data_IF_978388280313
#
_entry.id   IF_978388280313
#
_cell.length_a   1.000
_cell.length_b   1.000
_cell.length_c   1.000
_cell.angle_alpha   90.00
_cell.angle_beta   90.00
_cell.angle_gamma   90.00
#
_symmetry.space_group_name_H-M   'P 1'
#
loop_
_entity.id
_entity.type
_entity.pdbx_description
1 polymer ?
#
# COMPACT_ATOMS: atom_id res chain seq x y z
N UNK A 1 88.77 7.80 68.93
CA UNK A 1 87.88 9.51 68.97
C UNK A 1 86.72 9.36 69.59
N UNK A 2 86.81 10.69 70.55
CA UNK A 2 84.92 10.38 71.69
C UNK A 2 84.08 10.99 70.32
N UNK A 3 82.82 10.79 70.38
CA UNK A 3 82.16 11.49 69.48
C UNK A 3 81.63 13.08 69.49
N UNK A 4 82.39 13.44 70.33
CA UNK A 4 82.36 15.25 70.38
C UNK A 4 83.45 15.46 69.30
N UNK A 5 83.92 14.72 68.76
CA UNK A 5 85.58 15.20 67.84
C UNK A 5 85.51 14.52 66.48
N UNK A 6 84.02 14.23 65.91
CA UNK A 6 83.72 13.70 64.49
C UNK A 6 82.46 14.22 64.40
N UNK A 7 82.20 15.56 65.08
CA UNK A 7 80.49 16.15 64.64
C UNK A 7 79.07 15.67 64.29
N UNK A 8 79.36 13.82 65.08
CA UNK A 8 78.42 13.32 64.88
C UNK A 8 77.18 13.69 66.26
N UNK A 9 75.98 13.74 65.51
CA UNK A 9 74.94 13.74 66.64
C UNK A 9 74.84 13.19 68.03
N UNK A 10 74.51 13.59 69.17
CA UNK A 10 74.29 12.51 69.82
C UNK A 10 73.36 11.70 70.42
N UNK A 11 73.56 10.31 70.60
CA UNK A 11 72.15 9.66 70.52
C UNK A 11 71.65 10.50 71.42
N UNK A 12 71.15 10.87 72.38
CA UNK A 12 70.34 11.81 73.33
C UNK A 12 69.75 12.42 72.61
N UNK A 13 70.04 13.43 71.47
CA UNK A 13 69.57 14.32 70.30
C UNK A 13 68.50 13.66 69.53
N UNK A 14 68.17 12.34 69.58
CA UNK A 14 67.18 12.12 68.37
C UNK A 14 66.19 11.59 68.83
N UNK A 15 64.96 12.19 68.28
CA UNK A 15 63.69 11.67 68.32
C UNK A 15 62.97 12.78 69.68
N UNK A 16 63.64 13.43 70.50
CA UNK A 16 63.60 14.72 71.27
C UNK A 16 63.06 16.10 70.98
N UNK A 17 62.69 16.64 72.04
CA UNK A 17 62.22 18.10 71.49
C UNK A 17 62.98 18.99 71.19
N UNK A 18 63.23 19.58 70.34
CA UNK A 18 64.43 20.76 70.11
C UNK A 18 65.48 19.76 69.46
N UNK A 19 65.69 18.26 69.19
CA UNK A 19 66.73 17.52 68.87
C UNK A 19 66.53 17.61 67.35
N UNK A 20 66.55 16.27 66.46
CA UNK A 20 66.57 16.02 65.28
C UNK A 20 65.96 14.78 65.13
N UNK A 21 65.10 14.75 63.91
CA UNK A 21 63.97 13.49 63.67
C UNK A 21 65.05 12.26 63.32
N UNK A 22 64.27 11.10 63.70
CA UNK A 22 64.67 9.69 63.08
C UNK A 22 63.77 9.67 62.30
N UNK A 23 64.82 8.71 61.78
CA UNK A 23 64.10 7.93 60.17
C UNK A 23 63.57 6.15 60.43
N UNK A 24 62.63 5.97 60.28
CA UNK A 24 62.10 4.50 60.35
C UNK A 24 63.07 3.83 59.24
N UNK A 25 62.69 2.22 59.59
CA UNK A 25 63.39 0.87 58.61
C UNK A 25 63.54 1.72 57.30
N UNK A 26 62.78 2.50 56.60
CA UNK A 26 62.50 2.79 55.30
C UNK A 26 62.97 4.18 54.84
N UNK A 27 63.33 4.54 55.87
CA UNK A 27 64.07 6.05 55.70
C UNK A 27 63.33 7.32 55.55
N UNK A 28 62.05 7.49 56.48
CA UNK A 28 60.94 8.22 56.59
C UNK A 28 60.99 8.29 57.99
N UNK A 29 60.54 9.59 58.28
CA UNK A 29 60.04 10.05 59.76
C UNK A 29 59.00 9.61 60.21
N UNK A 30 58.93 9.15 61.66
CA UNK A 30 58.18 8.61 61.96
C UNK A 30 56.67 9.54 62.09
N UNK A 31 55.42 9.01 61.94
CA UNK A 31 54.78 10.04 62.51
C UNK A 31 54.25 10.54 63.99
N UNK A 32 54.85 10.10 65.31
CA UNK A 32 55.20 10.31 65.93
C UNK A 32 55.92 11.57 66.13
N UNK A 33 56.69 12.22 65.30
CA UNK A 33 57.54 12.74 65.42
C UNK A 33 57.37 14.07 64.49
N UNK A 34 56.17 14.15 64.00
CA UNK A 34 55.52 15.16 62.98
C UNK A 34 54.50 15.66 63.62
N UNK A 35 54.04 16.97 63.70
CA UNK A 35 53.52 17.61 64.06
C UNK A 35 52.02 17.31 63.99
N UNK A 36 50.71 17.66 64.88
CA UNK A 36 49.28 16.46 64.56
C UNK A 36 48.65 17.18 63.72
N UNK A 37 48.36 18.91 63.02
CA UNK A 37 48.18 19.02 61.52
C UNK A 37 49.04 18.67 60.44
N UNK A 38 49.66 17.50 60.85
CA UNK A 38 50.29 16.47 59.30
C UNK A 38 49.57 15.20 58.89
N UNK A 39 48.86 15.00 59.80
CA UNK A 39 47.86 13.59 60.24
C UNK A 39 46.20 13.79 60.28
N UNK A 40 45.23 14.46 59.43
CA UNK A 40 44.09 14.88 59.43
C UNK A 40 43.70 13.83 58.97
N UNK A 41 43.57 12.60 59.16
CA UNK A 41 42.32 11.73 59.22
C UNK A 41 43.49 10.03 59.94
N UNK A 42 42.57 10.17 61.12
CA UNK A 42 43.00 9.50 62.27
C UNK A 42 41.83 8.48 62.11
N UNK A 43 42.57 7.30 61.89
CA UNK A 43 41.99 5.75 62.14
C UNK A 43 41.57 5.04 63.37
N UNK A 44 40.55 4.36 64.07
CA UNK A 44 40.52 3.96 64.94
C UNK A 44 39.75 2.16 64.74
N UNK A 45 40.04 1.04 65.08
CA UNK A 45 39.17 0.13 65.26
C UNK A 45 37.21 0.59 65.54
N UNK A 46 37.67 1.32 66.16
CA UNK A 46 35.83 1.31 67.05
C UNK A 46 35.83 3.21 67.72
N UNK A 47 34.40 3.77 68.00
CA UNK A 47 34.37 4.81 68.59
C UNK A 47 34.63 4.74 70.12
N UNK A 48 34.47 3.60 70.58
CA UNK A 48 35.00 3.33 71.85
C UNK A 48 36.10 3.79 71.94
N UNK A 49 37.63 3.40 70.93
CA UNK A 49 38.75 3.72 71.05
C UNK A 49 38.82 5.25 70.71
N UNK A 50 37.90 6.20 70.69
CA UNK A 50 38.34 7.15 70.44
C UNK A 50 39.15 8.14 71.84
N UNK A 51 40.03 9.09 71.40
CA UNK A 51 40.63 9.59 72.66
C UNK A 51 39.45 10.20 73.44
N UNK A 52 39.49 10.51 74.93
CA UNK A 52 38.55 11.01 75.76
C UNK A 52 38.04 12.91 75.11
N UNK A 53 39.36 13.33 74.47
CA UNK A 53 38.74 14.71 74.07
C UNK A 53 39.84 15.04 72.66
N UNK A 54 38.67 15.50 71.37
CA UNK A 54 39.51 15.12 70.26
C UNK A 54 40.05 16.52 70.18
N UNK A 55 40.66 16.71 68.87
CA UNK A 55 41.54 17.62 68.03
C UNK A 55 40.59 18.51 67.31
N UNK A 56 40.15 19.92 67.34
CA UNK A 56 39.19 20.42 66.20
C UNK A 56 40.57 20.49 65.23
N UNK A 57 39.75 20.07 63.54
CA UNK A 57 40.72 20.17 62.21
C UNK A 57 40.92 18.85 62.13
N UNK A 58 40.52 17.41 62.73
CA UNK A 58 40.73 16.26 62.60
C UNK A 58 39.37 15.51 62.32
N UNK A 59 39.48 14.72 60.86
CA UNK A 59 38.70 13.75 60.78
C UNK A 59 39.36 12.29 61.63
N UNK A 60 38.22 11.96 62.35
CA UNK A 60 38.51 10.41 62.71
C UNK A 60 37.27 9.23 62.07
N UNK A 61 37.93 8.84 61.89
CA UNK A 61 37.32 6.84 60.95
C UNK A 61 37.32 6.13 61.79
N UNK A 62 36.06 5.44 61.91
CA UNK A 62 36.03 4.24 62.23
C UNK A 62 35.93 3.18 61.25
N UNK A 63 36.97 2.04 61.54
CA UNK A 63 37.28 1.20 60.27
C UNK A 63 35.96 -0.12 60.59
N UNK A 64 35.33 -0.83 61.32
CA UNK A 64 34.45 -1.45 61.59
C UNK A 64 33.05 -1.16 60.72
N UNK A 65 32.84 0.43 61.01
CA UNK A 65 31.71 1.02 60.23
C UNK A 65 31.69 1.99 58.82
N UNK A 66 33.43 2.20 58.99
CA UNK A 66 33.05 3.20 57.73
C UNK A 66 32.70 4.88 58.35
N UNK A 67 32.36 4.76 59.17
CA UNK A 67 31.79 6.09 59.69
C UNK A 67 32.81 7.21 59.79
N UNK A 68 32.14 8.37 60.03
CA UNK A 68 33.19 9.58 59.92
C UNK A 68 32.80 10.47 60.93
N UNK A 69 33.59 11.03 61.62
CA UNK A 69 33.53 11.93 62.54
C UNK A 69 34.21 13.05 62.90
N UNK A 70 34.05 14.42 63.20
CA UNK A 70 34.80 15.51 63.62
C UNK A 70 34.57 15.86 65.36
N UNK A 71 35.51 16.39 65.82
CA UNK A 71 35.50 16.78 67.30
C UNK A 71 34.77 18.30 66.90
N UNK A 72 33.68 18.39 67.68
CA UNK A 72 32.91 19.78 67.81
C UNK A 72 33.17 20.85 69.10
N UNK A 73 34.15 20.34 69.67
CA UNK A 73 34.74 21.15 70.98
C UNK A 73 34.33 20.62 71.85
N UNK A 74 33.11 19.84 72.47
CA UNK A 74 32.50 18.65 73.35
C UNK A 74 32.67 17.26 73.11
N UNK A 75 31.98 16.96 71.76
CA UNK A 75 31.83 15.74 71.68
C UNK A 75 32.12 15.64 69.86
N UNK A 76 32.39 13.91 69.83
CA UNK A 76 32.71 13.75 68.75
C UNK A 76 31.03 13.51 67.47
N UNK A 77 31.13 14.19 66.69
CA UNK A 77 29.77 14.54 65.93
C UNK A 77 30.30 13.87 64.13
N UNK A 78 28.96 12.95 64.02
CA UNK A 78 29.02 11.86 62.95
C UNK A 78 29.34 13.36 61.46
N UNK A 79 30.14 12.97 60.63
CA UNK A 79 30.14 14.25 59.38
C UNK A 79 28.98 13.76 58.26
N UNK A 80 28.55 12.82 58.35
CA UNK A 80 27.38 12.38 57.22
C UNK A 80 26.67 11.28 58.24
N UNK A 81 25.59 11.47 58.39
CA UNK A 81 24.96 10.07 58.73
C UNK A 81 24.30 9.55 57.57
N UNK A 82 24.69 8.28 57.20
CA UNK A 82 24.23 7.63 56.35
C UNK A 82 22.05 6.93 56.03
N UNK A 83 21.81 7.63 54.98
CA UNK A 83 20.81 7.67 54.73
C UNK A 83 20.16 6.40 54.49
N UNK A 84 19.00 5.93 55.29
CA UNK A 84 18.49 4.62 55.52
C UNK A 84 17.58 4.46 54.34
N UNK A 85 17.35 3.45 53.74
CA UNK A 85 16.16 3.40 52.67
C UNK A 85 14.72 3.29 53.59
N UNK A 86 14.24 3.74 53.10
CA UNK A 86 12.87 4.49 53.76
C UNK A 86 11.66 5.06 52.93
N UNK A 87 10.64 5.40 54.00
CA UNK A 87 9.16 6.18 53.51
C UNK A 87 9.29 7.44 53.86
N UNK A 88 9.89 8.10 55.27
CA UNK A 88 10.08 9.34 55.47
C UNK A 88 11.00 10.14 55.28
N UNK A 89 10.79 11.77 55.54
CA UNK A 89 11.61 12.40 54.96
C UNK A 89 13.17 12.69 55.62
N UNK A 90 13.47 11.68 56.17
CA UNK A 90 14.54 11.56 56.42
C UNK A 90 15.52 9.98 56.24
N UNK A 91 15.14 9.46 55.55
CA UNK A 91 15.09 7.89 54.20
C UNK A 91 14.94 8.30 52.91
N UNK A 92 15.98 7.92 52.03
CA UNK A 92 15.85 7.30 50.55
C UNK A 92 15.10 6.67 50.22
N UNK A 93 13.91 6.52 48.68
CA UNK A 93 13.76 5.15 48.52
C UNK A 93 14.52 4.28 47.96
N UNK A 94 14.14 3.05 47.66
CA UNK A 94 14.90 2.26 46.76
C UNK A 94 15.10 3.04 44.92
N UNK A 95 16.14 2.59 44.96
CA UNK A 95 16.29 3.39 43.65
C UNK A 95 15.75 2.51 42.07
N UNK A 96 15.09 1.19 42.27
CA UNK A 96 14.59 0.32 41.38
C UNK A 96 13.03 0.44 41.09
N UNK A 97 12.27 1.37 42.00
CA UNK A 97 11.05 2.08 42.31
C UNK A 97 10.19 2.01 40.64
N UNK A 98 11.10 2.90 39.81
CA UNK A 98 11.00 3.53 38.17
C UNK A 98 10.70 1.92 37.46
N UNK A 99 11.68 1.24 37.49
CA UNK A 99 12.08 0.13 36.61
C UNK A 99 10.70 -0.83 37.16
N UNK A 100 10.48 -0.99 38.75
CA UNK A 100 9.03 -1.84 39.19
C UNK A 100 8.11 -1.59 38.68
N UNK A 101 7.54 -0.44 38.49
CA UNK A 101 6.65 0.48 37.96
C UNK A 101 6.31 0.64 36.68
N UNK A 102 7.66 0.54 35.79
CA UNK A 102 7.53 0.55 34.26
C UNK A 102 6.79 -1.42 33.86
N UNK A 103 7.15 -2.28 34.38
CA UNK A 103 7.73 -3.51 34.32
C UNK A 103 6.22 -3.48 34.41
N UNK A 104 5.30 -3.17 35.87
CA UNK A 104 4.06 -3.59 36.54
C UNK A 104 3.20 -3.24 35.69
N UNK A 105 3.49 -1.79 34.76
CA UNK A 105 2.54 -1.17 33.48
C UNK A 105 2.64 -1.79 32.21
N UNK A 106 3.25 -2.70 31.67
CA UNK A 106 3.61 -3.34 30.83
C UNK A 106 2.60 -4.58 30.95
N UNK A 107 2.35 -5.22 31.82
CA UNK A 107 1.42 -6.47 32.18
C UNK A 107 0.17 -6.18 31.45
N UNK A 108 0.49 -7.16 29.90
CA UNK A 108 -0.98 -6.77 29.96
C UNK A 108 -1.89 -7.81 29.69
N UNK A 109 -1.56 -9.19 30.89
CA UNK A 109 -2.10 -10.08 30.41
C UNK A 109 -1.80 -11.02 31.89
N UNK A 110 -2.58 -12.07 32.05
CA UNK A 110 -2.62 -12.55 33.50
C UNK A 110 -3.18 -11.99 34.69
N UNK A 111 -4.11 -10.89 34.39
CA UNK A 111 -4.87 -9.78 35.68
C UNK A 111 -3.97 -9.44 36.58
N UNK A 112 -2.52 -8.35 36.10
CA UNK A 112 -1.72 -8.12 37.44
C UNK A 112 -2.44 -7.79 38.21
N UNK A 113 -3.34 -7.12 38.31
CA UNK A 113 -3.96 -5.93 39.10
C UNK A 113 -4.90 -6.49 40.05
N UNK A 114 -5.00 -8.28 40.06
CA UNK A 114 -5.93 -8.78 40.30
C UNK A 114 -7.69 -8.58 40.79
N UNK A 115 -7.84 -7.80 39.74
CA UNK A 115 -9.16 -6.89 39.52
C UNK A 115 -10.37 -8.42 39.20
N UNK A 116 -11.18 -8.90 40.11
CA UNK A 116 -12.42 -9.33 39.76
C UNK A 116 -13.38 -8.95 38.68
N UNK A 117 -13.65 -9.31 37.65
CA UNK A 117 -14.90 -8.60 37.12
C UNK A 117 -16.25 -7.79 37.00
N UNK A 118 -16.41 -8.08 38.52
CA UNK A 118 -17.25 -7.13 39.58
C UNK A 118 -16.53 -6.39 39.94
N UNK A 119 -15.19 -6.08 40.05
CA UNK A 119 -14.67 -4.75 40.55
C UNK A 119 -14.32 -4.05 39.41
N UNK A 120 -14.29 -4.64 38.34
CA UNK A 120 -14.34 -3.79 37.01
C UNK A 120 -15.51 -3.55 36.59
N UNK A 121 -16.63 -3.47 37.09
CA UNK A 121 -17.96 -3.40 36.71
C UNK A 121 -18.38 -4.00 35.49
N UNK A 122 -17.25 -5.32 34.58
CA UNK A 122 -18.09 -6.11 34.44
C UNK A 122 -18.80 -6.97 34.76
N UNK A 123 -19.96 -7.28 34.18
CA UNK A 123 -21.47 -8.32 34.92
C UNK A 123 -20.35 -10.12 34.52
N UNK A 124 -21.13 -10.54 35.63
CA UNK A 124 -20.68 -12.39 35.80
C UNK A 124 -20.39 -12.92 34.41
N UNK A 125 -19.36 -14.25 34.96
CA UNK A 125 -19.16 -14.59 33.75
C UNK A 125 -19.69 -15.22 32.70
N UNK A 126 -21.08 -15.11 32.37
CA UNK A 126 -22.32 -15.55 31.28
C UNK A 126 -23.12 -15.07 30.12
N UNK A 127 -22.37 -14.76 29.20
CA UNK A 127 -22.98 -14.24 28.35
C UNK A 127 -23.22 -15.14 27.37
N UNK A 128 -24.64 -15.94 27.56
CA UNK A 128 -25.59 -16.59 26.86
C UNK A 128 -26.10 -15.58 25.88
N UNK A 129 -25.77 -14.93 24.90
CA UNK A 129 -26.73 -14.53 24.19
C UNK A 129 -27.18 -15.42 23.30
N UNK A 130 -28.86 -15.72 23.70
CA UNK A 130 -29.18 -16.70 22.85
C UNK A 130 -29.20 -15.84 21.44
N UNK A 131 -29.63 -16.18 20.52
CA UNK A 131 -29.52 -15.72 19.40
C UNK A 131 -30.43 -14.85 19.18
N UNK A 132 -31.94 -14.98 19.20
CA UNK A 132 -33.00 -14.62 19.61
C UNK A 132 -32.71 -12.67 20.42
N UNK A 133 -31.61 -12.84 21.30
CA UNK A 133 -31.66 -11.56 21.97
C UNK A 133 -31.19 -10.38 21.22
N UNK A 134 -30.20 -11.06 20.33
CA UNK A 134 -29.61 -9.99 18.98
C UNK A 134 -30.85 -9.54 17.93
N UNK A 135 -32.03 -10.12 17.70
CA UNK A 135 -33.07 -9.34 17.19
C UNK A 135 -34.33 -8.74 17.67
N UNK A 136 -34.43 -8.74 18.98
CA UNK A 136 -35.29 -7.92 19.63
C UNK A 136 -35.22 -6.57 19.92
N UNK A 137 -34.29 -6.24 19.51
CA UNK A 137 -33.75 -4.74 20.26
C UNK A 137 -33.52 -3.79 18.57
N UNK A 138 -33.73 -4.27 18.14
CA UNK A 138 -33.59 -3.54 16.61
C UNK A 138 -34.77 -2.38 16.35
N UNK A 139 -35.39 -1.68 17.20
CA UNK A 139 -35.72 -0.78 16.73
C UNK A 139 -35.83 0.29 16.05
N UNK A 140 -36.25 -0.42 14.51
CA UNK A 140 -36.42 0.07 13.24
C UNK A 140 -36.37 1.51 13.08
N UNK A 141 -36.46 2.48 14.03
CA UNK A 141 -36.06 3.93 13.83
C UNK A 141 -34.63 4.38 14.85
N UNK A 142 -33.91 4.65 13.82
CA UNK A 142 -33.20 5.33 14.51
C UNK A 142 -33.28 6.69 14.63
N UNK A 143 -33.36 6.56 16.18
CA UNK A 143 -33.50 8.29 16.93
C UNK A 143 -32.07 8.73 16.66
N UNK A 144 -31.97 9.66 16.10
CA UNK A 144 -30.78 10.61 16.13
C UNK A 144 -30.57 11.10 17.44
N UNK A 145 -28.98 10.58 17.70
CA UNK A 145 -29.03 11.23 19.13
C UNK A 145 -27.74 10.30 20.11
N UNK A 146 -27.90 8.73 19.89
CA UNK A 146 -26.79 8.37 20.42
C UNK A 146 -25.69 7.61 19.44
N UNK A 147 -24.24 8.61 19.92
CA UNK A 147 -23.06 8.36 19.37
C UNK A 147 -22.59 6.66 19.67
N UNK A 148 -23.43 5.98 18.74
CA UNK A 148 -23.34 4.52 18.62
C UNK A 148 -22.61 3.84 18.52
N UNK A 149 -21.83 2.92 19.15
CA UNK A 149 -20.66 2.49 18.66
C UNK A 149 -20.77 1.76 17.48
N UNK A 150 -19.65 2.30 16.48
CA UNK A 150 -19.64 1.74 14.79
C UNK A 150 -19.29 0.29 14.97
N UNK A 151 -20.05 -0.59 15.44
CA UNK A 151 -19.63 -2.07 15.62
C UNK A 151 -19.56 -2.25 13.73
N UNK A 152 -18.69 -3.04 13.71
CA UNK A 152 -18.53 -3.54 11.89
C UNK A 152 -19.52 -4.24 10.86
N UNK A 153 -20.80 -4.57 11.85
CA UNK A 153 -22.16 -4.89 12.06
C UNK A 153 -22.91 -3.03 11.20
N UNK A 154 -23.16 -2.62 11.76
CA UNK A 154 -23.91 -1.07 11.61
C UNK A 154 -23.40 -0.65 10.38
N UNK A 155 -21.47 -0.37 10.50
CA UNK A 155 -21.30 0.22 9.28
C UNK A 155 -21.61 -0.93 8.03
N UNK A 156 -21.49 -2.45 8.07
CA UNK A 156 -21.71 -3.43 6.39
C UNK A 156 -23.18 -3.17 6.31
N UNK A 157 -24.22 -2.72 7.35
CA UNK A 157 -25.51 -2.86 7.33
C UNK A 157 -25.57 -1.39 6.33
N UNK A 158 -25.29 0.27 6.95
CA UNK A 158 -25.12 1.32 6.45
C UNK A 158 -24.78 1.59 4.88
N UNK A 159 -23.44 0.55 4.77
CA UNK A 159 -22.37 0.64 3.38
C UNK A 159 -23.30 -0.13 2.60
N UNK A 160 -24.42 -1.35 2.75
CA UNK A 160 -24.46 -2.49 1.97
C UNK A 160 -26.02 -1.49 2.16
N UNK A 161 -27.01 -0.60 2.68
CA UNK A 161 -27.96 0.02 2.37
C UNK A 161 -27.48 1.29 1.11
N UNK A 162 -26.48 1.36 0.72
CA UNK A 162 -25.61 2.46 -0.18
C UNK A 162 -26.21 2.18 -1.63
N UNK A 163 -26.22 0.86 -2.02
CA UNK A 163 -26.35 0.27 -3.06
C UNK A 163 -27.61 -0.94 -2.98
N UNK A 164 -29.26 -0.26 -3.01
CA UNK A 164 -29.91 -1.20 -3.24
C UNK A 164 -30.16 -2.57 -3.75
N UNK A 165 -30.23 -3.49 -3.35
CA UNK A 165 -30.35 -4.94 -4.57
C UNK A 165 -31.03 -4.14 -5.38
N UNK A 166 -30.58 -5.10 -6.55
CA UNK A 166 -30.89 -5.00 -8.03
C UNK A 166 -30.73 -4.05 -9.00
N UNK A 167 -29.64 -3.06 -8.22
CA UNK A 167 -28.24 -1.90 -8.51
C UNK A 167 -27.53 -2.92 -9.46
N UNK A 168 -27.48 -2.73 -11.02
CA UNK A 168 -26.38 -3.54 -11.43
C UNK A 168 -25.21 -2.08 -11.67
N UNK A 169 -24.15 -3.26 -12.15
CA UNK A 169 -22.91 -2.57 -12.10
C UNK A 169 -21.97 -2.82 -13.52
N UNK A 170 -20.83 -2.34 -13.57
CA UNK A 170 -20.27 -2.81 -14.56
C UNK A 170 -18.92 -3.17 -13.69
N UNK A 171 -18.21 -4.65 -13.90
CA UNK A 171 -17.19 -5.70 -13.26
C UNK A 171 -16.09 -5.72 -14.25
N UNK A 172 -15.01 -4.91 -14.34
CA UNK A 172 -13.62 -5.32 -15.02
C UNK A 172 -12.95 -7.19 -14.70
N UNK A 173 -13.21 -7.55 -13.66
CA UNK A 173 -13.28 -8.94 -13.04
C UNK A 173 -13.40 -9.94 -13.52
N UNK A 174 -13.29 -11.12 -13.44
CA UNK A 174 -13.77 -12.51 -14.09
C UNK A 174 -14.81 -12.63 -13.49
N UNK A 175 -15.84 -13.23 -14.37
CA UNK A 175 -17.41 -13.72 -14.15
C UNK A 175 -16.52 -15.06 -12.49
N UNK A 176 -16.09 -15.78 -12.52
CA UNK A 176 -15.98 -16.61 -11.88
C UNK A 176 -14.98 -16.21 -10.27
N UNK A 177 -14.98 -14.48 -10.38
CA UNK A 177 -14.24 -13.81 -9.02
C UNK A 177 -15.50 -12.94 -9.09
N UNK A 178 -16.70 -13.27 -8.59
CA UNK A 178 -17.64 -11.96 -8.35
C UNK A 178 -17.35 -11.60 -7.32
N UNK A 179 -17.36 -11.00 -5.99
CA UNK A 179 -17.39 -10.53 -5.07
C UNK A 179 -19.22 -11.21 -4.36
N UNK A 180 -19.08 -11.19 -3.07
CA UNK A 180 -19.72 -12.31 -2.39
C UNK A 180 -20.96 -10.79 -2.17
N UNK A 181 -22.59 -11.23 -2.53
CA UNK A 181 -23.48 -10.31 -2.06
C UNK A 181 -23.75 -9.50 -4.00
N UNK A 182 -22.96 -9.69 -4.79
CA UNK A 182 -23.36 -9.87 -6.28
C UNK A 182 -23.55 -10.80 -6.73
N UNK A 183 -24.42 -11.02 -7.91
CA UNK A 183 -24.25 -11.89 -8.98
C UNK A 183 -24.40 -11.32 -10.55
N UNK A 184 -23.82 -12.57 -11.28
CA UNK A 184 -23.75 -12.13 -12.98
C UNK A 184 -24.65 -12.10 -13.44
N UNK A 185 -25.35 -10.72 -14.18
CA UNK A 185 -26.72 -10.88 -14.55
C UNK A 185 -26.52 -11.45 -15.87
N UNK A 186 -26.79 -13.25 -16.12
CA UNK A 186 -26.53 -14.01 -16.86
C UNK A 186 -28.28 -14.47 -17.28
N UNK A 187 -29.34 -14.49 -15.98
CA UNK A 187 -30.61 -15.05 -16.33
C UNK A 187 -31.17 -15.89 -15.05
N UNK A 188 -30.03 -15.89 -13.98
CA UNK A 188 -29.98 -16.79 -13.09
C UNK A 188 -30.41 -15.74 -11.49
N UNK A 189 -30.70 -16.66 -10.79
CA UNK A 189 -30.51 -16.03 -9.32
C UNK A 189 -31.89 -14.72 -9.12
N UNK A 190 -32.48 -14.48 -10.30
CA UNK A 190 -33.65 -13.32 -10.70
C UNK A 190 -32.76 -11.89 -11.41
N UNK A 191 -31.56 -12.24 -11.93
CA UNK A 191 -30.76 -11.30 -12.68
C UNK A 191 -31.46 -11.18 -14.08
N UNK A 192 -31.24 -9.75 -14.38
CA UNK A 192 -31.58 -10.14 -16.27
C UNK A 192 -30.59 -10.49 -17.08
N UNK A 193 -30.52 -11.09 -17.69
CA UNK A 193 -29.39 -11.75 -19.02
C UNK A 193 -28.96 -10.31 -19.85
N UNK A 194 -27.89 -10.04 -19.53
CA UNK A 194 -26.95 -8.95 -19.99
C UNK A 194 -25.81 -9.11 -20.32
N UNK A 195 -25.44 -10.71 -21.27
CA UNK A 195 -24.64 -11.19 -21.53
C UNK A 195 -24.53 -10.79 -22.90
N UNK A 196 -23.29 -10.25 -23.69
CA UNK A 196 -23.47 -10.18 -25.00
C UNK A 196 -24.74 -9.13 -25.40
N UNK A 197 -24.92 -8.18 -24.49
CA UNK A 197 -25.77 -6.94 -24.79
C UNK A 197 -25.38 -5.84 -24.70
N UNK A 198 -25.69 -4.85 -25.73
CA UNK A 198 -25.53 -3.15 -25.40
C UNK A 198 -27.27 -2.68 -24.89
N UNK A 199 -26.69 -1.61 -23.62
CA UNK A 199 -27.97 -1.32 -22.99
C UNK A 199 -28.53 0.07 -23.04
N UNK A 200 -29.38 -0.10 -23.63
CA UNK A 200 -30.22 1.13 -24.06
C UNK A 200 -31.45 1.92 -22.88
N UNK A 201 -31.86 2.53 -22.54
CA UNK A 201 -32.46 3.56 -21.69
C UNK A 201 -34.12 2.85 -21.92
N UNK A 202 -34.98 2.30 -20.91
CA UNK A 202 -35.72 2.09 -21.12
C UNK A 202 -36.90 3.77 -20.97
N UNK A 203 -38.03 3.40 -21.60
CA UNK A 203 -38.77 4.70 -21.95
C UNK A 203 -40.34 4.30 -22.90
N UNK A 204 -40.78 5.11 -23.69
CA UNK A 204 -41.55 4.92 -24.24
C UNK A 204 -41.54 3.94 -25.16
N UNK A 205 -40.45 3.85 -25.98
CA UNK A 205 -40.05 2.89 -26.97
C UNK A 205 -39.51 1.22 -26.54
N UNK A 206 -38.36 1.66 -25.64
CA UNK A 206 -38.41 0.44 -24.96
C UNK A 206 -38.44 -0.19 -23.82
N UNK A 207 -39.80 -1.33 -23.83
CA UNK A 207 -39.82 -1.24 -22.45
C UNK A 207 -38.30 -2.25 -21.36
N UNK A 208 -38.80 -1.81 -19.89
CA UNK A 208 -37.84 -2.80 -19.12
C UNK A 208 -37.95 -4.75 -19.95
N UNK A 209 -36.37 -4.52 -19.71
CA UNK A 209 -36.09 -5.81 -20.49
C UNK A 209 -36.44 -5.82 -21.69
N UNK A 210 -36.92 -5.29 -22.81
CA UNK A 210 -37.00 -5.37 -24.03
C UNK A 210 -35.90 -5.83 -24.54
N UNK A 211 -35.70 -6.70 -25.54
CA UNK A 211 -33.95 -7.17 -26.06
C UNK A 211 -34.37 -6.89 -27.51
N UNK A 212 -33.69 -6.91 -28.76
CA UNK A 212 -33.34 -6.52 -30.00
C UNK A 212 -32.13 -6.20 -30.72
N UNK A 213 -31.54 -5.94 -31.42
CA UNK A 213 -30.98 -5.45 -32.36
C UNK A 213 -30.32 -6.38 -33.14
N UNK A 214 -28.88 -6.57 -33.81
CA UNK A 214 -27.94 -7.91 -34.63
C UNK A 214 -26.48 -7.38 -34.40
N UNK A 215 -25.87 -8.20 -34.19
CA UNK A 215 -24.29 -8.26 -34.38
C UNK A 215 -23.98 -7.63 -35.43
N UNK A 216 -24.61 -8.80 -36.63
CA UNK A 216 -24.11 -8.50 -38.04
C UNK A 216 -25.24 -7.92 -38.90
N UNK A 217 -25.10 -7.17 -39.83
CA UNK A 217 -26.41 -7.17 -40.89
C UNK A 217 -25.74 -7.71 -42.41
N UNK A 218 -26.58 -7.86 -42.61
CA UNK A 218 -27.06 -8.31 -44.36
C UNK A 218 -28.11 -7.43 -45.02
N UNK A 219 -27.03 -7.18 -46.05
CA UNK A 219 -28.24 -5.96 -46.68
C UNK A 219 -28.84 -6.55 -47.70
N UNK A 220 -30.14 -5.83 -47.58
CA UNK A 220 -31.40 -6.97 -48.77
C UNK A 220 -31.10 -5.48 -50.23
N UNK A 221 -31.74 -6.15 -51.25
CA UNK A 221 -31.82 -5.65 -52.11
C UNK A 221 -32.29 -4.26 -52.35
N UNK A 222 -33.19 -4.01 -51.43
CA UNK A 222 -34.19 -2.65 -51.17
C UNK A 222 -32.96 -1.34 -49.82
N UNK A 223 -32.23 -2.56 -49.33
CA UNK A 223 -31.41 -0.95 -48.69
C UNK A 223 -30.06 -0.58 -49.91
N UNK A 224 -30.47 -1.05 -50.76
CA UNK A 224 -28.91 -0.75 -52.46
C UNK A 224 -29.72 0.20 -52.79
N UNK A 225 -28.81 1.13 -52.58
CA UNK A 225 -29.54 2.63 -53.87
C UNK A 225 -29.37 2.31 -54.98
N UNK A 226 -30.30 3.54 -55.62
CA UNK A 226 -30.32 3.17 -57.48
C UNK A 226 -28.60 3.61 -57.96
N UNK A 227 -28.57 3.07 -58.88
CA UNK A 227 -27.14 2.70 -59.15
C UNK A 227 -26.95 2.37 -60.80
N UNK A 228 -26.04 3.13 -61.87
CA UNK A 228 -26.57 2.83 -62.90
C UNK A 228 -24.72 1.85 -63.78
N UNK A 229 -25.29 1.18 -64.69
CA UNK A 229 -24.01 0.32 -65.17
C UNK A 229 -23.61 1.16 -66.83
N UNK A 230 -22.62 1.81 -66.74
CA UNK A 230 -22.39 2.01 -68.07
C UNK A 230 -21.94 0.47 -69.03
N UNK A 231 -22.38 0.40 -69.96
CA UNK A 231 -22.23 -0.57 -71.06
C UNK A 231 -21.74 -0.16 -72.06
N UNK A 232 -20.16 -0.11 -72.78
CA UNK A 232 -19.52 -0.11 -73.73
C UNK A 232 -19.43 -1.02 -74.73
N UNK A 233 -20.69 -1.06 -75.80
CA UNK A 233 -20.21 -2.42 -76.62
C UNK A 233 -19.17 -1.70 -77.86
N UNK A 234 -18.33 -2.30 -78.07
CA UNK A 234 -17.31 -1.56 -79.04
C UNK A 234 -17.65 -1.87 -80.22
N UNK A 235 -17.91 -0.50 -81.29
CA UNK A 235 -18.55 -1.42 -82.97
C UNK A 235 -16.85 -2.17 -83.28
N UNK A 236 -17.20 -3.45 -83.67
CA UNK A 236 -16.01 -3.63 -84.78
C UNK A 236 -15.09 -2.80 -85.52
N UNK A 237 -14.23 -2.15 -85.82
CA UNK A 237 -14.00 -1.25 -86.50
C UNK A 237 -13.91 -1.95 -88.11
N UNK A 238 -14.31 -1.36 -88.61
CA UNK A 238 -14.78 -1.81 -90.31
C UNK A 238 -13.36 -2.00 -90.88
N UNK A 239 -13.32 -2.90 -90.97
CA UNK A 239 -12.13 -3.66 -91.68
C UNK A 239 -12.40 -3.68 -93.21
N UNK A 240 -11.03 -3.61 -94.06
CA UNK A 240 -10.77 -3.40 -95.47
C UNK A 240 -10.33 -4.82 -95.90
N UNK A 241 -10.63 -5.51 -97.31
CA UNK A 241 -9.84 -6.69 -97.69
C UNK A 241 -9.42 -5.49 -99.12
N UNK A 242 -7.60 -5.99 -99.38
CA UNK A 242 -7.39 -5.55 -99.97
C UNK A 242 -7.30 -6.98 -101.10
N UNK A 243 -7.87 -6.39 -102.40
CA UNK A 243 -8.17 -7.53 -103.72
C UNK A 243 -7.50 -6.80 -104.75
N UNK A 244 -6.32 -7.59 -105.16
CA UNK A 244 -5.81 -7.61 -106.62
C UNK A 244 -6.60 -8.23 -107.68
N UNK A 245 -7.12 -7.17 -108.94
CA UNK A 245 -7.94 -7.94 -110.26
C UNK A 245 -7.10 -7.28 -111.05
N UNK A 246 -5.91 -8.26 -112.16
CA UNK A 246 -5.44 -7.85 -112.74
C UNK A 246 -6.26 -7.30 -114.01
N UNK A 247 -5.42 -6.69 -114.61
CA UNK A 247 -6.53 -6.00 -116.02
C UNK A 247 -6.29 -6.30 -117.35
N UNK A 248 -7.29 -7.24 -117.10
CA UNK A 248 -6.61 -8.11 -118.71
C UNK A 248 -8.26 -8.53 -119.29
N UNK A 249 -8.77 -7.84 -120.22
CA UNK A 249 -9.80 -7.86 -121.73
C UNK A 249 -11.13 -8.12 -120.85
N UNK A 250 -12.08 -6.57 -121.61
CA UNK A 250 -13.24 -7.17 -121.34
C UNK A 250 -14.02 -8.15 -121.82
N UNK A 251 -14.63 -9.46 -120.83
CA UNK A 251 -16.22 -9.73 -121.30
C UNK A 251 -17.18 -9.32 -120.49
N UNK A 252 -18.16 -9.16 -121.09
CA UNK A 252 -19.15 -8.59 -120.86
C UNK A 252 -19.96 -9.23 -119.53
N UNK A 253 -20.37 -8.40 -118.78
CA UNK A 253 -20.78 -8.22 -117.90
C UNK A 253 -20.33 -7.37 -116.85
N UNK A 254 -18.72 -6.79 -117.11
CA UNK A 254 -18.17 -6.00 -115.79
C UNK A 254 -18.21 -4.41 -115.94
N UNK A 255 -19.08 -3.86 -114.85
CA UNK A 255 -19.42 -2.64 -114.72
C UNK A 255 -18.36 -1.81 -115.34
N UNK A 256 -18.99 -0.86 -116.27
CA UNK A 256 -18.90 0.08 -117.02
C UNK A 256 -18.17 1.35 -115.95
N UNK A 257 -16.99 1.46 -115.60
CA UNK A 257 -16.21 2.82 -114.98
C UNK A 257 -15.72 3.20 -116.38
N UNK A 258 -16.64 4.61 -116.51
CA UNK A 258 -16.64 5.70 -117.43
C UNK A 258 -15.29 6.35 -117.08
N UNK A 259 -14.55 6.57 -117.85
CA UNK A 259 -13.55 7.85 -118.13
C UNK A 259 -12.15 7.71 -116.63
N UNK A 260 -11.39 6.78 -117.42
CA UNK A 260 -9.87 7.01 -117.52
C UNK A 260 -8.98 6.05 -118.08
N UNK A 261 -7.98 6.34 -118.75
CA UNK A 261 -7.01 5.50 -119.10
C UNK A 261 -5.83 5.78 -118.07
N UNK A 262 -5.77 5.31 -116.69
CA UNK A 262 -4.98 5.09 -115.74
C UNK A 262 -4.74 3.93 -115.40
N UNK A 263 -3.28 3.84 -116.10
CA UNK A 263 -2.59 2.68 -115.58
C UNK A 263 -2.60 3.01 -113.79
N UNK A 264 -2.89 2.32 -112.44
CA UNK A 264 -2.67 2.60 -111.52
C UNK A 264 -4.02 1.97 -110.56
N UNK A 265 -3.10 2.06 -109.36
CA UNK A 265 -4.17 0.95 -108.46
C UNK A 265 -5.78 1.85 -108.08
N UNK A 266 -7.11 0.78 -108.25
CA UNK A 266 -8.05 1.89 -108.50
C UNK A 266 -8.71 0.84 -106.97
N UNK A 267 -8.73 1.47 -106.15
CA UNK A 267 -9.28 0.85 -104.10
C UNK A 267 -10.97 1.07 -104.79
N UNK A 268 -11.66 0.10 -105.14
CA UNK A 268 -12.68 -0.59 -104.65
C UNK A 268 -13.47 -0.49 -103.19
N UNK A 269 -14.36 0.12 -102.80
CA UNK A 269 -15.12 -0.27 -101.41
C UNK A 269 -15.66 -1.37 -101.38
N UNK A 270 -15.92 -2.17 -100.87
CA UNK A 270 -17.02 -3.32 -100.58
C UNK A 270 -17.84 -2.91 -99.64
N UNK A 271 -19.01 -2.84 -99.79
CA UNK A 271 -20.35 -2.57 -99.00
C UNK A 271 -19.99 -2.99 -97.25
N UNK A 272 -20.91 -2.34 -96.69
CA UNK A 272 -20.41 -3.00 -95.07
C UNK A 272 -20.97 -4.17 -94.75
N UNK A 273 -20.17 -4.74 -93.70
CA UNK A 273 -20.47 -6.06 -93.09
C UNK A 273 -21.88 -6.68 -92.58
N UNK A 274 -22.37 -7.71 -92.61
CA UNK A 274 -23.81 -7.89 -91.96
C UNK A 274 -24.33 -7.36 -90.48
N UNK A 275 -25.59 -7.28 -90.25
CA UNK A 275 -25.58 -7.00 -88.96
C UNK A 275 -25.35 -8.20 -87.99
N UNK A 276 -24.80 -7.84 -86.88
CA UNK A 276 -24.77 -8.96 -85.75
C UNK A 276 -25.13 -8.41 -84.42
N UNK A 277 -25.71 -8.75 -83.27
CA UNK A 277 -25.77 -8.83 -81.66
C UNK A 277 -25.10 -9.24 -80.95
N UNK A 278 -25.21 -8.00 -79.79
CA UNK A 278 -24.42 -8.50 -78.21
C UNK A 278 -25.30 -8.98 -77.49
N UNK A 279 -25.46 -9.60 -76.85
CA UNK A 279 -25.78 -10.29 -75.75
C UNK A 279 -24.58 -10.04 -74.77
N UNK A 280 -25.54 -9.14 -73.90
CA UNK A 280 -24.90 -9.01 -72.26
C UNK A 280 -25.74 -9.64 -71.26
N UNK A 281 -25.09 -10.67 -70.82
CA UNK A 281 -25.54 -11.57 -69.54
C UNK A 281 -25.32 -10.90 -68.53
N UNK A 282 -26.01 -10.76 -67.68
CA UNK A 282 -25.78 -9.68 -66.18
C UNK A 282 -25.33 -10.76 -65.25
N UNK A 283 -24.33 -10.83 -64.69
CA UNK A 283 -23.85 -11.84 -63.74
C UNK A 283 -24.45 -11.11 -62.24
N UNK A 284 -24.84 -11.98 -61.19
CA UNK A 284 -25.42 -11.30 -59.78
C UNK A 284 -24.60 -10.69 -59.64
N UNK A 285 -25.16 -9.07 -59.40
CA UNK A 285 -24.87 -8.09 -58.09
C UNK A 285 -25.11 -8.75 -56.67
N UNK A 286 -23.62 -8.88 -56.04
CA UNK A 286 -23.03 -8.68 -54.46
C UNK A 286 -23.44 -10.45 -53.94
N UNK A 287 -22.33 -10.62 -53.05
CA UNK A 287 -22.25 -11.47 -52.70
C UNK A 287 -23.19 -12.00 -51.01
N UNK A 288 -23.99 -11.62 -50.78
CA UNK A 288 -24.57 -11.32 -50.04
C UNK A 288 -24.36 -11.75 -48.65
N UNK A 289 -22.90 -11.30 -48.29
CA UNK A 289 -22.02 -11.56 -46.90
C UNK A 289 -22.62 -10.49 -46.01
N UNK A 290 -22.86 -10.46 -44.64
CA UNK A 290 -23.12 -9.81 -43.28
C UNK A 290 -22.13 -9.11 -43.32
N UNK A 291 -21.84 -7.56 -43.05
CA UNK A 291 -21.23 -6.89 -42.20
C UNK A 291 -20.99 -6.78 -40.50
N UNK A 292 -20.04 -6.97 -40.06
CA UNK A 292 -20.35 -6.21 -38.37
C UNK A 292 -20.54 -5.05 -38.20
N UNK A 293 -21.74 -5.30 -37.10
CA UNK A 293 -22.43 -4.01 -36.85
C UNK A 293 -22.29 -3.52 -35.72
N UNK A 294 -21.53 -3.69 -34.64
CA UNK A 294 -20.59 -3.24 -33.43
C UNK A 294 -19.80 -2.20 -34.06
N UNK A 295 -20.02 -1.04 -32.96
CA UNK A 295 -18.50 -0.21 -32.79
C UNK A 295 -17.81 -0.72 -32.30
N UNK A 296 -16.33 -0.52 -32.27
CA UNK A 296 -15.33 -0.83 -31.51
C UNK A 296 -15.49 -1.38 -29.84
N UNK A 297 -15.22 -1.76 -28.78
CA UNK A 297 -15.75 -2.32 -28.03
C UNK A 297 -14.59 -2.93 -27.04
N UNK A 298 -15.03 -2.64 -25.59
CA UNK A 298 -14.38 -3.37 -24.15
C UNK A 298 -15.45 -4.34 -23.99
N UNK A 299 -15.26 -5.82 -23.87
CA UNK A 299 -16.24 -6.27 -22.88
C UNK A 299 -15.53 -6.25 -21.34
N UNK A 300 -16.99 -6.35 -20.29
CA UNK A 300 -16.95 -6.26 -18.83
C UNK A 300 -17.74 -7.13 -18.52
N UNK A 301 -18.37 -7.01 -16.88
CA UNK A 301 -19.59 -8.69 -16.81
C UNK A 301 -20.50 -7.32 -16.32
N UNK A 302 -21.64 -7.58 -16.21
CA UNK A 302 -22.92 -6.79 -15.74
C UNK A 302 -22.99 -7.75 -14.69
N UNK A 303 -22.62 -7.03 -13.50
CA UNK A 303 -23.48 -7.90 -11.92
C UNK A 303 -24.33 -7.22 -11.12
N UNK A 304 -25.15 -7.50 -10.54
CA UNK A 304 -26.28 -7.13 -9.70
C UNK A 304 -26.15 -7.69 -8.70
N UNK A 305 -26.69 -6.50 -7.49
CA UNK A 305 -26.75 -6.33 -6.17
C UNK A 305 -27.50 -7.34 -5.89
N UNK A 306 -27.37 -8.47 -4.93
CA UNK A 306 -27.92 -9.52 -4.18
C UNK A 306 -28.83 -8.56 -3.30
#
# INVERSE_FOLDING_TARGET
>A
MTAAQAGAIPATAKGTVGGVAELDGGGKVPSSQLPSYVDDVLEYAGSASFPATGEAGKIYVVQDTNKTYRWSGSAYVEIAQGIALGETSATAYRGDRGKTSYDHSQLTTGNPHHVTAAQAGAAAASHTHAASDMTSGVDSTPTAGSNNLVTSGGVKAALGALVPAGCILLWSGAATAIPSGWALCNGESGTPNLRDRFIVGAGSTYAVGATGGASSVTLTTDQIPSHTHSNTIGSESNHTHGVTAGIGTSSSGSASWAGDSQSGTKTVTSGKGSAHTHTITKASAGGGGSHENRPPYYAMCYIMKL
#
